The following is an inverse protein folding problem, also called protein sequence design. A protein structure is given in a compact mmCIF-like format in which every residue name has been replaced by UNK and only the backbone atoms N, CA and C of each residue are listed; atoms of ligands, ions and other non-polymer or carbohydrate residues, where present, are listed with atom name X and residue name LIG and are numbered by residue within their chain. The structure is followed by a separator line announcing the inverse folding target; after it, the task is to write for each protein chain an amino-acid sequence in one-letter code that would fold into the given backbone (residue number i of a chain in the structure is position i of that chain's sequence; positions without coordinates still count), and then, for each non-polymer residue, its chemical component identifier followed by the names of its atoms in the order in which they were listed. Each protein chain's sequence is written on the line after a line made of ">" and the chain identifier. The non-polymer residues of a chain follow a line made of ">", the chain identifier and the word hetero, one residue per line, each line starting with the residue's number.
data_IF_095374016135
#
_entry.id   IF_095374016135
#
_cell.length_a   1.000
_cell.length_b   1.000
_cell.length_c   1.000
_cell.angle_alpha   90.00
_cell.angle_beta   90.00
_cell.angle_gamma   90.00
#
_symmetry.space_group_name_H-M   'P 1'
#
loop_
_entity.id
_entity.type
_entity.pdbx_description
1 polymer ?
#
# COMPACT_ATOMS: atom_id res chain seq x y z
N UNK A 1 -21.37 13.79 11.49
CA UNK A 1 -20.66 13.16 10.50
C UNK A 1 -19.12 13.15 11.71
N UNK A 2 -18.89 13.74 12.05
CA UNK A 2 -17.73 13.93 12.82
C UNK A 2 -17.38 12.66 13.88
N UNK A 3 -18.65 12.07 14.48
CA UNK A 3 -18.41 10.50 14.58
C UNK A 3 -18.26 9.60 14.28
N UNK A 4 -19.10 9.53 13.11
CA UNK A 4 -18.41 8.56 12.01
C UNK A 4 -16.79 8.50 11.58
N UNK A 5 -16.83 9.75 11.46
CA UNK A 5 -15.01 10.04 10.85
C UNK A 5 -14.06 9.64 12.04
N UNK A 6 -14.58 9.80 13.20
CA UNK A 6 -13.90 9.61 14.12
C UNK A 6 -13.91 8.01 14.75
N UNK A 7 -14.82 7.15 14.67
CA UNK A 7 -15.02 5.78 14.74
C UNK A 7 -14.20 5.62 13.47
N UNK A 8 -14.34 5.86 12.58
CA UNK A 8 -13.14 5.35 11.25
C UNK A 8 -11.82 5.07 11.37
N UNK A 9 -11.62 6.34 11.93
CA UNK A 9 -9.52 6.36 12.66
C UNK A 9 -9.77 5.54 13.75
N UNK A 10 -10.58 5.89 14.70
CA UNK A 10 -10.44 5.24 15.60
C UNK A 10 -10.24 3.09 15.56
N UNK A 11 -11.05 3.12 14.75
CA UNK A 11 -11.14 1.71 14.32
C UNK A 11 -9.65 1.36 14.14
N UNK A 12 -8.79 1.87 13.65
CA UNK A 12 -7.42 1.14 13.58
C UNK A 12 -6.60 1.10 14.29
N UNK A 13 -5.77 0.40 15.36
CA UNK A 13 -5.32 0.25 16.41
C UNK A 13 -3.63 1.33 15.74
N UNK A 14 -3.00 1.44 16.76
CA UNK A 14 -1.77 2.42 17.55
C UNK A 14 -0.45 1.82 16.55
N UNK A 15 -0.19 2.24 15.72
CA UNK A 15 1.26 1.37 14.83
C UNK A 15 2.21 0.84 15.78
N UNK A 16 2.38 0.39 15.66
CA UNK A 16 3.94 -0.18 16.27
C UNK A 16 5.15 -0.77 15.19
N UNK A 17 5.90 0.41 14.69
CA UNK A 17 7.00 0.35 14.24
C UNK A 17 8.16 -0.60 14.20
N UNK A 18 8.15 -1.25 13.13
CA UNK A 18 9.44 -2.68 13.39
C UNK A 18 10.01 -1.94 12.05
N UNK A 19 11.29 -2.78 12.29
CA UNK A 19 12.85 -2.55 11.34
C UNK A 19 12.59 -2.84 10.29
N UNK A 20 11.88 -4.26 9.83
CA UNK A 20 11.23 -5.21 9.08
C UNK A 20 10.19 -5.88 9.54
N UNK A 21 9.63 -6.46 8.58
CA UNK A 21 8.41 -7.30 8.16
C UNK A 21 9.34 -8.68 7.84
N UNK A 22 7.94 -9.67 8.28
CA UNK A 22 8.81 -11.06 7.94
C UNK A 22 8.06 -11.76 6.81
N UNK A 23 6.85 -10.68 6.15
CA UNK A 23 6.60 -10.87 4.57
C UNK A 23 6.97 -9.79 3.56
N UNK A 24 7.99 -9.22 3.62
CA UNK A 24 8.60 -8.57 3.10
C UNK A 24 9.09 -9.32 1.54
N UNK A 25 10.01 -10.33 1.70
CA UNK A 25 10.68 -10.94 0.55
C UNK A 25 9.56 -11.49 0.17
N UNK A 26 8.16 -11.75 0.22
CA UNK A 26 6.97 -12.01 -0.61
C UNK A 26 6.39 -10.73 -1.08
N UNK A 27 6.43 -9.72 -1.24
CA UNK A 27 6.26 -8.55 -0.99
C UNK A 27 7.18 -7.92 -2.55
N UNK A 28 8.27 -8.42 -1.77
CA UNK A 28 9.56 -8.08 -2.98
C UNK A 28 9.18 -9.17 -4.37
N UNK A 29 8.78 -10.34 -4.20
CA UNK A 29 8.40 -10.88 -5.43
C UNK A 29 7.60 -10.61 -6.10
N UNK A 30 6.83 -10.12 -5.20
CA UNK A 30 5.12 -9.85 -6.04
C UNK A 30 5.09 -8.68 -6.65
N UNK A 31 5.45 -7.23 -6.09
CA UNK A 31 5.73 -5.93 -6.87
C UNK A 31 6.62 -6.57 -7.78
N UNK A 32 7.53 -7.02 -8.00
CA UNK A 32 8.72 -7.32 -9.14
C UNK A 32 7.91 -7.87 -10.63
N UNK A 33 6.94 -8.44 -10.49
CA UNK A 33 5.85 -8.71 -11.31
C UNK A 33 4.50 -7.91 -11.45
N UNK A 34 4.57 -6.96 -10.54
CA UNK A 34 3.53 -5.66 -10.73
C UNK A 34 3.38 -4.69 -12.07
N UNK A 35 2.33 -4.46 -12.45
CA UNK A 35 2.50 -3.06 -13.75
C UNK A 35 2.61 -3.78 -15.35
N UNK A 36 3.53 -4.94 -15.64
CA UNK A 36 3.74 -5.37 -16.58
C UNK A 36 2.82 -5.53 -17.64
N UNK A 37 1.58 -5.88 -17.54
CA UNK A 37 0.37 -6.28 -17.81
C UNK A 37 -0.86 -5.22 -17.84
N UNK A 38 -0.01 -3.84 -17.84
CA UNK A 38 -0.84 -2.89 -17.58
C UNK A 38 -0.42 -1.91 -18.33
N UNK A 39 -1.94 -1.32 -19.18
CA UNK A 39 -1.34 -0.44 -20.05
C UNK A 39 -0.19 0.68 -19.23
N UNK A 40 0.89 1.01 -20.58
CA UNK A 40 1.83 1.74 -19.90
C UNK A 40 1.43 3.58 -20.25
N UNK A 41 0.22 3.21 -20.53
CA UNK A 41 -0.21 4.97 -20.67
C UNK A 41 -0.67 5.20 -19.30
N UNK A 42 -1.26 4.03 -18.91
CA UNK A 42 -1.66 4.32 -17.42
C UNK A 42 -1.09 4.41 -16.20
N UNK A 43 0.39 3.30 -16.21
CA UNK A 43 1.21 3.14 -15.30
C UNK A 43 2.70 4.24 -15.53
N UNK A 44 2.94 4.94 -16.43
CA UNK A 44 4.30 5.30 -16.52
C UNK A 44 5.56 4.11 -16.58
N UNK A 45 6.50 5.06 -15.82
CA UNK A 45 7.73 4.26 -14.99
C UNK A 45 7.03 2.74 -14.74
N UNK A 46 7.26 1.86 -14.74
CA UNK A 46 7.28 0.79 -13.84
C UNK A 46 7.93 0.53 -13.10
N UNK A 47 9.14 0.60 -12.92
CA UNK A 47 10.47 0.63 -11.52
C UNK A 47 10.02 1.50 -10.52
N UNK A 48 9.24 3.09 -10.80
CA UNK A 48 8.89 4.03 -10.10
C UNK A 48 7.67 3.37 -9.47
N UNK A 49 6.82 2.82 -10.31
CA UNK A 49 5.63 1.92 -9.39
C UNK A 49 5.91 1.16 -8.45
N UNK A 50 6.35 0.51 -9.18
CA UNK A 50 7.44 -0.77 -8.14
C UNK A 50 7.90 -0.09 -6.94
N UNK A 51 8.68 1.03 -6.83
CA UNK A 51 8.77 1.24 -6.08
C UNK A 51 7.98 2.59 -5.02
N UNK A 52 6.99 2.76 -5.18
CA UNK A 52 5.78 2.99 -4.52
C UNK A 52 4.79 2.23 -3.86
N UNK A 53 4.85 0.96 -4.55
CA UNK A 53 3.91 -0.10 -4.11
C UNK A 53 4.69 -1.03 -3.27
N UNK A 54 5.95 -0.92 -3.32
CA UNK A 54 6.88 -1.39 -1.89
C UNK A 54 7.00 -0.80 -1.35
N UNK A 55 6.93 0.62 -0.79
CA UNK A 55 7.11 1.55 0.36
C UNK A 55 5.89 1.34 0.95
N UNK A 56 4.58 1.89 -0.18
CA UNK A 56 3.21 1.55 0.21
C UNK A 56 2.79 -0.01 1.08
N UNK A 57 3.43 -0.83 0.84
CA UNK A 57 2.97 -2.22 1.28
C UNK A 57 3.81 -2.92 2.63
N UNK A 58 5.17 -2.46 2.37
CA UNK A 58 6.32 -2.38 3.56
C UNK A 58 5.98 -1.90 4.84
N UNK A 59 5.72 0.07 4.26
CA UNK A 59 5.19 0.55 5.19
C UNK A 59 4.14 0.54 6.03
N UNK A 60 3.41 0.25 5.26
CA UNK A 60 1.69 -0.38 6.18
C UNK A 60 2.52 -1.51 7.50
N UNK A 61 3.10 -2.96 6.33
CA UNK A 61 3.18 -3.99 7.68
C UNK A 61 4.36 -3.55 8.22
N UNK A 62 5.27 -2.46 8.03
CA UNK A 62 6.01 -2.27 9.04
C UNK A 62 5.08 -1.72 10.40
N UNK A 63 4.19 -0.74 10.05
CA UNK A 63 3.55 -0.12 11.19
C UNK A 63 2.87 -1.09 11.99
N UNK A 64 2.60 -2.02 10.87
CA UNK A 64 1.58 -2.84 11.98
C UNK A 64 1.22 -4.24 11.46
N UNK A 65 2.78 -4.75 12.78
CA UNK A 65 3.44 -5.66 12.47
C UNK A 65 2.58 -7.27 12.33
N UNK A 66 1.52 -7.09 13.38
CA UNK A 66 0.71 -8.11 13.18
C UNK A 66 -0.14 -8.40 12.15
N UNK A 67 0.00 -7.91 11.05
CA UNK A 67 -0.79 -7.98 9.70
C UNK A 67 -0.20 -9.25 9.20
N UNK A 68 -0.87 -9.56 7.78
CA UNK A 68 0.19 -10.67 7.03
C UNK A 68 -0.22 -10.24 6.07
N UNK A 69 1.02 -10.00 5.11
CA UNK A 69 0.56 -9.74 3.75
C UNK A 69 0.12 -11.18 2.97
N UNK A 70 -0.83 -11.03 2.01
CA UNK A 70 -1.13 -12.85 1.19
C UNK A 70 -0.89 -11.88 -0.15
N UNK A 71 -0.87 -12.84 -1.07
CA UNK A 71 -1.00 -12.68 -1.89
C UNK A 71 -2.36 -12.18 -3.62
N UNK A 72 -2.30 -11.36 -4.35
CA UNK A 72 -3.14 -10.61 -4.28
C UNK A 72 -3.33 -8.90 -3.60
N UNK A 73 -2.54 -9.39 -2.58
CA UNK A 73 -3.19 -7.79 -1.72
C UNK A 73 -2.73 -6.52 -2.63
N UNK A 74 -1.16 -7.23 -3.22
CA UNK A 74 -0.70 -6.19 -4.13
C UNK A 74 -1.26 -5.37 -5.13
N UNK A 75 -2.42 -6.15 -6.04
CA UNK A 75 -3.11 -6.04 -6.46
C UNK A 75 -4.20 -4.82 -6.46
N UNK A 76 -4.52 -5.12 -5.08
CA UNK A 76 -5.66 -4.39 -4.69
C UNK A 76 -5.03 -2.84 -4.41
N UNK A 77 -3.64 -2.96 -3.88
CA UNK A 77 -2.88 -1.43 -3.71
C UNK A 77 -2.63 -0.91 -4.83
N UNK A 78 -2.00 -1.38 -5.69
CA UNK A 78 -1.39 -1.22 -7.04
C UNK A 78 -3.03 -0.42 -7.26
N UNK A 79 -4.00 -0.62 -7.83
CA UNK A 79 -4.88 -0.30 -7.91
C UNK A 79 -5.62 0.89 -7.43
N UNK A 80 -5.04 0.87 -5.74
CA UNK A 80 -5.62 2.73 -5.15
C UNK A 80 -4.57 3.35 -5.31
N UNK A 81 -2.99 2.94 -5.61
CA UNK A 81 -1.50 3.65 -6.49
C UNK A 81 -2.13 5.07 -7.45
N UNK A 82 -3.08 3.65 -8.40
CA UNK A 82 -2.85 4.90 -9.83
C UNK A 82 -4.11 5.34 -9.75
N UNK A 83 -5.17 4.94 -9.09
CA UNK A 83 -6.20 5.88 -8.52
C UNK A 83 -6.19 7.09 -7.87
N UNK A 84 -5.14 6.87 -7.05
CA UNK A 84 -4.93 8.23 -5.73
C UNK A 84 -3.82 8.87 -6.23
N UNK A 85 -2.67 8.45 -6.90
CA UNK A 85 -1.39 8.87 -7.36
C UNK A 85 -0.95 8.60 -8.74
N UNK A 86 -1.91 9.26 -9.82
CA UNK A 86 -1.93 9.26 -11.06
C UNK A 86 -0.94 10.06 -11.91
N UNK A 87 0.22 10.61 -11.41
CA UNK A 87 1.30 11.47 -11.86
C UNK A 87 2.65 11.11 -11.24
N UNK A 88 3.62 10.83 -10.90
CA UNK A 88 4.63 10.11 -10.96
C UNK A 88 5.43 10.81 -9.56
N UNK A 89 4.43 11.32 -8.63
CA UNK A 89 5.08 11.69 -7.63
C UNK A 89 4.70 10.81 -6.48
N UNK A 90 5.60 10.88 -5.68
CA UNK A 90 6.15 10.25 -4.30
C UNK A 90 4.15 10.10 -3.84
N UNK A 91 3.63 8.92 -2.94
CA UNK A 91 2.09 9.11 -2.68
C UNK A 91 1.97 9.67 -1.15
N UNK A 92 0.75 10.60 -1.35
CA UNK A 92 0.63 11.68 -0.20
C UNK A 92 0.22 10.75 0.92
N UNK A 93 0.36 11.19 2.57
CA UNK A 93 -0.16 10.55 3.70
C UNK A 93 -2.07 10.02 3.30
N UNK A 94 -2.90 11.14 2.67
CA UNK A 94 -3.73 10.32 2.17
C UNK A 94 -4.31 8.66 1.62
N UNK A 95 -3.00 8.72 0.69
CA UNK A 95 -2.99 7.72 0.31
C UNK A 95 -2.33 5.99 1.04
N UNK A 96 -1.39 6.18 1.63
CA UNK A 96 -0.99 5.79 2.80
C UNK A 96 -2.13 5.52 3.84
N UNK A 97 -3.14 6.37 4.04
CA UNK A 97 -4.38 6.13 5.51
C UNK A 97 -4.87 5.13 4.44
N UNK A 98 -5.43 5.07 2.78
CA UNK A 98 -6.59 4.67 2.74
C UNK A 98 -6.03 3.07 2.20
N UNK A 99 -4.29 2.78 2.28
CA UNK A 99 -3.78 1.48 1.73
C UNK A 99 -4.54 1.11 3.14
N UNK A 100 -3.44 1.69 4.34
CA UNK A 100 -3.82 1.01 6.01
C UNK A 100 -5.07 0.92 6.28
N UNK A 101 -6.18 1.37 5.49
CA UNK A 101 -7.11 1.52 5.82
C UNK A 101 -8.22 -0.38 5.49
N UNK A 102 -7.32 -0.40 3.88
CA UNK A 102 -8.27 -1.03 3.17
C UNK A 102 -7.14 -2.76 3.62
N UNK A 103 -6.24 -2.35 3.97
CA UNK A 103 -5.25 -3.78 4.40
C UNK A 103 -5.77 -4.34 6.17
N UNK A 104 -6.53 -3.96 6.32
CA UNK A 104 -7.07 -3.68 7.72
C UNK A 104 -8.40 -4.52 8.11
N UNK A 105 -9.13 -4.39 6.63
CA UNK A 105 -10.54 -5.25 5.98
C UNK A 105 -9.68 -6.73 6.23
#
# INVERSE_FOLDING_TARGET
>A
MSAWHEAGRSALPPPRPVAQHADESQVALDVRRSFHAWDAALVGDVHLRQAQLSDLLCGTLRAYPYLHYYQGLHDIVAVILLTMCPTPTWPSDAVRERVQTVVHY
#
